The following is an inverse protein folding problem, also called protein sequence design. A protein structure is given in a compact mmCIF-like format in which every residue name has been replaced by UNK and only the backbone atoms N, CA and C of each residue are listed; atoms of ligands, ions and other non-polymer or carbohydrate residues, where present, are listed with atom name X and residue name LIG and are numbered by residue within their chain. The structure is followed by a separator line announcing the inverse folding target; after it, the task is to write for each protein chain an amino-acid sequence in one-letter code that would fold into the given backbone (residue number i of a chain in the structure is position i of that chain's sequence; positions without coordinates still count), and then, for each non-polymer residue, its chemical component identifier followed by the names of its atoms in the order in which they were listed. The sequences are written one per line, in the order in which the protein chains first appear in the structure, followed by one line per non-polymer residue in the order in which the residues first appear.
data_IF_318220175379
#
_entry.id   IF_318220175379
#
_cell.length_a   1.000
_cell.length_b   1.000
_cell.length_c   1.000
_cell.angle_alpha   90.00
_cell.angle_beta   90.00
_cell.angle_gamma   90.00
#
_symmetry.space_group_name_H-M   'P 1'
#
loop_
_entity.id
_entity.type
_entity.pdbx_description
1 polymer ?
#
# COMPACT_ATOMS: atom_id res chain seq x y z
N UNK A 1 22.97 -11.10 -8.09
CA UNK A 1 22.04 -11.95 -9.01
C UNK A 1 21.47 -11.08 -9.73
N UNK A 2 21.15 -10.91 -11.42
CA UNK A 2 21.03 -10.33 -12.19
C UNK A 2 19.85 -11.46 -12.72
N UNK A 3 18.89 -11.50 -12.29
CA UNK A 3 17.70 -12.72 -12.62
C UNK A 3 16.56 -11.52 -13.58
N UNK A 4 15.86 -12.41 -14.57
CA UNK A 4 15.43 -11.80 -15.47
C UNK A 4 14.03 -11.64 -14.76
N UNK A 5 12.82 -10.47 -14.65
CA UNK A 5 11.94 -10.47 -13.64
C UNK A 5 10.64 -10.36 -14.72
N UNK A 6 10.97 -9.87 -15.84
CA UNK A 6 9.68 -9.76 -17.18
C UNK A 6 10.08 -9.97 -18.05
N UNK A 7 9.70 -10.15 -19.63
CA UNK A 7 10.08 -10.68 -20.88
C UNK A 7 8.77 -10.13 -22.09
N UNK A 8 8.91 -9.45 -22.78
CA UNK A 8 7.84 -8.80 -23.34
C UNK A 8 8.59 -9.31 -24.86
N UNK A 9 7.55 -9.38 -25.94
CA UNK A 9 7.98 -9.48 -27.39
C UNK A 9 7.14 -8.76 -28.57
N UNK A 10 7.36 -7.91 -29.84
CA UNK A 10 6.86 -7.54 -30.50
C UNK A 10 7.71 -6.25 -30.99
N UNK A 11 7.09 -5.56 -31.86
CA UNK A 11 7.47 -4.50 -32.71
C UNK A 11 8.19 -3.60 -31.73
N UNK A 12 9.57 -3.30 -32.19
CA UNK A 12 10.28 -2.27 -31.01
C UNK A 12 9.97 -0.98 -30.74
N UNK A 13 8.77 -0.55 -31.83
CA UNK A 13 8.43 1.00 -31.41
C UNK A 13 7.10 0.64 -30.73
N UNK A 14 6.01 0.07 -30.78
CA UNK A 14 5.46 -0.11 -29.57
C UNK A 14 5.71 -0.52 -28.37
N UNK A 15 6.82 -1.49 -28.09
CA UNK A 15 7.62 -1.75 -26.73
C UNK A 15 7.89 -0.52 -26.14
N UNK A 16 8.82 -0.16 -26.82
CA UNK A 16 9.77 1.41 -26.08
C UNK A 16 8.38 2.46 -25.96
N UNK A 17 7.76 2.28 -26.92
CA UNK A 17 7.11 3.52 -26.34
C UNK A 17 5.43 3.86 -25.30
N UNK A 18 5.23 2.36 -25.30
CA UNK A 18 4.19 1.99 -24.86
C UNK A 18 4.28 1.27 -23.72
N UNK A 19 5.03 0.20 -24.07
CA UNK A 19 5.32 -1.06 -22.79
C UNK A 19 6.05 -0.76 -21.60
N UNK A 20 7.32 -0.45 -22.01
CA UNK A 20 8.63 -0.13 -21.37
C UNK A 20 8.74 1.12 -20.37
N UNK A 21 8.03 1.87 -20.42
CA UNK A 21 7.84 2.83 -18.98
C UNK A 21 6.59 2.48 -17.93
N UNK A 22 5.89 1.61 -18.56
CA UNK A 22 4.21 1.47 -17.47
C UNK A 22 4.67 0.11 -17.24
N UNK A 23 5.64 -0.63 -17.51
CA UNK A 23 5.98 -1.61 -16.96
C UNK A 23 7.12 -1.70 -15.86
N UNK A 24 8.25 -1.12 -16.36
CA UNK A 24 9.10 -0.54 -15.49
C UNK A 24 8.38 0.11 -14.21
N UNK A 25 7.64 1.06 -14.38
CA UNK A 25 7.44 1.88 -13.47
C UNK A 25 6.18 1.07 -12.12
N UNK A 26 5.01 0.45 -12.84
CA UNK A 26 4.38 -0.60 -12.12
C UNK A 26 5.38 -1.90 -11.44
N UNK A 27 6.57 -2.80 -11.87
CA UNK A 27 7.26 -3.54 -10.97
C UNK A 27 7.99 -2.82 -10.12
N UNK A 28 8.54 -1.79 -10.69
CA UNK A 28 9.63 -0.98 -9.47
C UNK A 28 8.64 -0.67 -8.43
N UNK A 29 7.68 -0.35 -8.41
CA UNK A 29 7.31 0.64 -7.34
C UNK A 29 6.34 -1.09 -6.56
N UNK A 30 5.75 -1.90 -6.87
CA UNK A 30 5.36 -3.18 -6.77
C UNK A 30 6.14 -3.85 -5.55
N UNK A 31 7.75 -4.40 -6.10
CA UNK A 31 8.63 -4.52 -6.01
C UNK A 31 8.75 -4.14 -4.74
N UNK A 32 9.37 -2.59 -4.78
CA UNK A 32 9.68 -2.00 -3.95
C UNK A 32 8.92 -1.44 -2.52
N UNK A 33 7.73 -1.65 -2.66
CA UNK A 33 6.79 -1.38 -1.06
C UNK A 33 6.55 -2.87 -0.81
N UNK A 34 7.00 -4.19 -1.38
CA UNK A 34 6.74 -5.28 -1.17
C UNK A 34 7.90 -6.14 -0.36
N UNK A 35 9.17 -5.89 -0.87
CA UNK A 35 10.50 -6.08 -0.38
C UNK A 35 10.74 -5.58 1.19
N UNK A 36 9.89 -3.85 0.57
CA UNK A 36 10.19 -3.32 1.99
C UNK A 36 9.19 -3.52 3.35
N UNK A 37 7.91 -3.87 2.78
CA UNK A 37 7.02 -4.73 4.02
C UNK A 37 7.49 -6.07 4.30
N UNK A 38 8.39 -6.92 3.70
CA UNK A 38 8.36 -8.04 3.75
C UNK A 38 9.50 -7.80 5.30
N UNK A 39 10.92 -6.63 4.59
CA UNK A 39 11.30 -6.56 5.89
C UNK A 39 11.14 -6.02 7.24
N UNK A 40 10.04 -5.57 7.05
CA UNK A 40 9.72 -4.43 8.69
C UNK A 40 9.14 -6.03 9.45
N UNK A 41 8.46 -6.76 8.53
CA UNK A 41 7.79 -8.40 8.93
C UNK A 41 8.67 -9.21 9.87
N UNK A 42 10.13 -9.10 8.94
CA UNK A 42 11.35 -9.79 8.95
C UNK A 42 11.89 -9.25 10.43
N UNK A 43 11.60 -7.95 10.67
CA UNK A 43 12.29 -7.20 12.11
C UNK A 43 11.57 -7.19 13.17
N UNK A 44 10.04 -7.06 12.71
CA UNK A 44 8.87 -7.30 13.92
C UNK A 44 8.94 -8.38 14.38
N UNK A 45 9.14 -9.99 13.39
CA UNK A 45 9.11 -10.90 13.76
C UNK A 45 7.52 -11.58 13.57
N UNK A 46 7.69 -12.84 13.50
CA UNK A 46 6.15 -13.25 13.64
C UNK A 46 4.69 -13.26 14.30
N UNK A 47 5.34 -13.30 15.89
CA UNK A 47 4.30 -12.93 17.25
C UNK A 47 3.75 -11.65 16.84
N UNK A 48 4.13 -10.52 16.28
CA UNK A 48 3.63 -9.30 16.06
C UNK A 48 2.79 -9.15 14.95
N UNK A 49 1.65 -8.25 14.50
CA UNK A 49 0.51 -7.86 13.81
C UNK A 49 1.24 -6.46 13.50
N UNK A 50 1.98 -6.51 11.85
CA UNK A 50 1.86 -5.76 10.95
C UNK A 50 0.83 -4.74 10.23
N UNK A 51 0.50 -3.67 10.30
CA UNK A 51 -0.46 -2.78 9.62
C UNK A 51 0.20 -1.65 9.20
N UNK A 52 -0.76 -1.63 7.60
CA UNK A 52 -0.60 -0.54 6.24
C UNK A 52 -1.31 0.66 7.10
N UNK A 53 -1.06 1.38 7.43
CA UNK A 53 -1.58 2.73 7.34
C UNK A 53 -0.85 3.91 6.54
N UNK A 54 -0.21 3.65 5.73
CA UNK A 54 0.07 4.86 4.79
C UNK A 54 -0.37 5.98 3.70
N UNK A 55 -1.78 5.57 3.47
CA UNK A 55 -2.27 5.60 2.96
C UNK A 55 -3.01 7.29 2.27
N UNK A 56 -2.51 7.83 3.45
CA UNK A 56 -2.21 9.56 3.23
C UNK A 56 -0.61 10.06 2.47
N UNK A 57 -0.29 9.45 2.30
CA UNK A 57 1.33 9.52 2.06
C UNK A 57 1.41 8.79 0.52
N UNK A 58 0.23 8.25 0.10
CA UNK A 58 0.31 7.08 -0.84
C UNK A 58 -0.18 7.64 -2.40
N UNK A 59 0.81 8.04 -3.31
CA UNK A 59 0.84 8.90 -4.57
C UNK A 59 -0.30 8.45 -5.62
N UNK A 60 -1.03 9.56 -6.01
CA UNK A 60 -2.21 9.05 -6.81
C UNK A 60 -3.64 8.67 -6.57
N UNK A 61 -3.61 8.71 -7.47
CA UNK A 61 -5.56 8.36 -6.92
C UNK A 61 -5.99 6.87 -6.49
N UNK A 62 -5.01 5.83 -7.78
CA UNK A 62 -4.37 4.09 -6.91
C UNK A 62 -3.99 4.00 -6.15
N UNK A 63 -2.81 5.00 -5.49
CA UNK A 63 -1.90 4.78 -5.03
C UNK A 63 -1.58 4.20 -3.37
N UNK A 64 -3.07 4.06 -3.37
CA UNK A 64 -3.77 3.81 -1.85
C UNK A 64 -3.30 2.09 -2.15
N UNK A 65 -4.64 1.80 -2.79
CA UNK A 65 -5.20 0.63 -3.04
C UNK A 65 -3.60 -0.11 -3.64
N UNK A 66 -2.69 0.51 -4.53
CA UNK A 66 -1.35 -0.70 -5.02
C UNK A 66 -0.77 -0.74 -3.83
N UNK A 67 -0.25 0.32 -3.34
CA UNK A 67 0.50 0.29 -1.39
C UNK A 67 -0.47 -1.27 -0.69
N UNK A 68 -1.12 -0.71 -0.74
CA UNK A 68 -2.19 -1.91 0.44
C UNK A 68 -2.08 -3.19 0.28
N UNK A 69 -2.01 -3.46 -1.38
CA UNK A 69 -1.41 -4.65 -2.15
C UNK A 69 -0.16 -5.21 -1.40
N UNK A 70 0.23 -4.15 -2.02
CA UNK A 70 1.92 -4.41 -2.41
C UNK A 70 2.71 -4.90 -0.72
N UNK A 71 2.07 -4.28 0.65
CA UNK A 71 2.53 -4.26 1.79
C UNK A 71 1.88 -5.81 2.19
N UNK A 72 1.18 -5.50 1.83
CA UNK A 72 -0.15 -7.37 2.62
C UNK A 72 0.71 -8.62 1.62
N UNK A 73 1.29 -7.97 0.11
CA UNK A 73 1.55 -9.18 -0.65
C UNK A 73 3.47 -9.65 0.22
N UNK A 74 3.73 -8.44 0.88
CA UNK A 74 5.22 -8.04 1.84
C UNK A 74 4.93 -9.09 3.22
N UNK A 75 3.54 -9.24 3.53
CA UNK A 75 3.61 -9.72 5.09
C UNK A 75 2.86 -8.93 5.91
N UNK A 76 2.42 -8.28 5.29
CA UNK A 76 1.86 -7.34 6.56
C UNK A 76 0.29 -7.98 6.90
N UNK A 77 -0.14 -7.62 7.97
CA UNK A 77 -1.67 -8.45 7.72
C UNK A 77 -2.85 -7.86 8.06
N UNK A 78 -3.17 -6.57 7.94
CA UNK A 78 -4.12 -5.83 7.51
C UNK A 78 -3.79 -4.34 7.34
N UNK A 79 -4.93 -3.57 6.75
CA UNK A 79 -5.11 -1.99 5.98
C UNK A 79 -6.04 -1.06 6.47
N UNK A 80 -5.74 0.16 6.60
CA UNK A 80 -6.65 0.82 6.94
C UNK A 80 -7.79 1.49 5.83
N UNK A 81 -7.33 0.78 4.45
CA UNK A 81 -7.70 1.39 3.16
C UNK A 81 -9.15 0.46 2.64
N UNK A 82 -10.18 0.82 3.24
CA UNK A 82 -11.21 0.71 2.85
C UNK A 82 -11.37 0.28 1.38
N UNK A 83 -10.76 0.83 0.52
CA UNK A 83 -11.13 0.22 -0.98
C UNK A 83 -10.16 -0.72 -1.45
N UNK A 84 -9.30 -1.06 -1.06
CA UNK A 84 -8.20 -2.14 -0.61
C UNK A 84 -9.21 -3.44 -0.52
N UNK A 85 -9.75 -3.32 1.22
CA UNK A 85 -10.45 -4.03 1.68
C UNK A 85 -11.64 -4.28 0.88
N UNK A 86 -12.16 -3.84 0.37
CA UNK A 86 -13.24 -3.88 -0.75
C UNK A 86 -12.77 -4.44 -1.96
N UNK A 87 -11.96 -3.56 -3.05
CA UNK A 87 -11.74 -4.68 -3.71
C UNK A 87 -10.87 -6.33 -3.60
N UNK A 88 -9.91 -5.90 -3.13
CA UNK A 88 -9.14 -7.31 -2.75
C UNK A 88 -9.17 -8.07 -1.56
N UNK A 89 -10.24 -8.00 -0.75
CA UNK A 89 -10.75 -8.71 0.62
C UNK A 89 -9.05 -8.88 1.43
N UNK A 90 -8.65 -7.75 1.51
CA UNK A 90 -7.83 -7.52 2.19
C UNK A 90 -7.75 -7.40 3.88
N UNK A 91 -7.95 -7.69 4.77
CA UNK A 91 -8.14 -7.70 6.08
C UNK A 91 -7.96 -5.84 6.68
N UNK A 92 -9.57 -5.59 7.39
CA UNK A 92 -9.45 -4.24 7.49
C UNK A 92 -8.69 -3.85 9.21
N UNK A 93 -7.97 -2.95 9.34
CA UNK A 93 -7.78 -2.83 11.11
C UNK A 93 -7.58 -1.01 11.07
N UNK A 94 -8.51 -0.19 12.32
CA UNK A 94 -8.44 0.65 12.27
C UNK A 94 -9.46 0.93 13.28
N UNK A 95 -8.97 2.24 14.49
CA UNK A 95 -9.95 2.66 15.31
C UNK A 95 -10.39 3.84 14.86
N UNK A 96 -9.78 5.36 15.70
CA UNK A 96 -10.47 6.07 15.37
C UNK A 96 -9.14 7.79 14.92
N UNK A 97 -9.77 8.46 14.57
CA UNK A 97 -8.36 9.17 14.79
C UNK A 97 -8.50 10.41 15.31
N UNK A 98 -7.39 11.42 15.41
CA UNK A 98 -7.45 11.99 16.27
C UNK A 98 -8.38 13.06 16.35
N UNK A 99 -8.66 13.65 14.77
CA UNK A 99 -9.11 14.77 15.02
C UNK A 99 -10.68 14.43 15.51
N UNK A 100 -11.28 12.94 16.01
CA UNK A 100 -12.92 12.58 16.45
C UNK A 100 -12.60 13.34 17.78
N UNK A 101 -11.28 12.84 18.53
CA UNK A 101 -11.34 13.24 19.69
C UNK A 101 -11.09 14.93 19.96
N UNK A 102 -10.28 15.43 19.33
CA UNK A 102 -9.96 16.84 19.05
C UNK A 102 -11.48 17.80 19.08
N UNK A 103 -12.34 16.89 18.28
CA UNK A 103 -14.03 17.56 18.20
C UNK A 103 -14.81 17.84 19.53
N UNK A 104 -14.52 16.66 20.58
CA UNK A 104 -15.34 16.89 21.85
C UNK A 104 -14.35 17.22 23.07
N UNK A 105 -13.18 17.79 22.54
CA UNK A 105 -12.15 18.39 23.49
C UNK A 105 -13.01 20.04 23.88
N UNK A 106 -13.68 20.77 23.46
CA UNK A 106 -13.87 21.89 23.73
C UNK A 106 -15.09 21.91 24.40
N UNK A 107 -14.89 22.37 25.41
CA UNK A 107 -15.60 22.73 26.69
C UNK A 107 -16.87 23.65 26.26
N UNK A 108 -16.83 24.34 25.41
CA UNK A 108 -17.87 24.76 24.56
C UNK A 108 -18.92 24.08 24.18
N UNK A 109 -18.78 22.56 23.51
CA UNK A 109 -19.68 22.03 22.63
C UNK A 109 -20.51 20.91 23.51
N UNK A 110 -20.38 20.76 24.80
CA UNK A 110 -21.10 19.89 25.75
C UNK A 110 -22.32 20.35 26.51
N UNK A 111 -22.60 21.42 26.19
CA UNK A 111 -23.32 22.25 26.77
C UNK A 111 -24.47 22.96 25.82
N UNK A 112 -25.13 21.89 25.18
CA UNK A 112 -26.74 22.04 24.73
C UNK A 112 -27.39 20.27 25.08
#
# INVERSE_FOLDING_TARGET
LKKQVALSEGSMASLQANVETTLVNLVHYAFLVATNAERHQMMAGKSKMLLEFGLTQAQGPGGGVSTARCCYLGGSDATCNVAAGSLLGIPLKGTHSHAFVSLFMNPDGIVE
#
